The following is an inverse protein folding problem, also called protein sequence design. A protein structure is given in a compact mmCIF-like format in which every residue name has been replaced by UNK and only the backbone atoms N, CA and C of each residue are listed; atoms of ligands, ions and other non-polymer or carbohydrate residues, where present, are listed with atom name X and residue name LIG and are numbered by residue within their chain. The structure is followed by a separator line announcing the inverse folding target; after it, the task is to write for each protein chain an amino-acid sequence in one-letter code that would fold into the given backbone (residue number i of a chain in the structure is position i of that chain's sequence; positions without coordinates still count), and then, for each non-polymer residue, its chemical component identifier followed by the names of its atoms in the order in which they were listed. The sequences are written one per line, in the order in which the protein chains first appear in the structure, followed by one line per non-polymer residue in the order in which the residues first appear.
data_IF_926028176006
#
_entry.id   IF_926028176006
#
_cell.length_a   1.000
_cell.length_b   1.000
_cell.length_c   1.000
_cell.angle_alpha   90.00
_cell.angle_beta   90.00
_cell.angle_gamma   90.00
#
_symmetry.space_group_name_H-M   'P 1'
#
loop_
_entity.id
_entity.type
_entity.pdbx_description
1 polymer ?
#
# COMPACT_ATOMS: atom_id res chain seq x y z
N UNK A 1 14.75 12.47 16.98
CA UNK A 1 14.23 11.81 15.66
C UNK A 1 14.16 12.68 14.36
N UNK A 2 14.23 12.80 13.49
CA UNK A 2 14.45 13.43 12.16
C UNK A 2 12.81 13.11 11.61
N UNK A 3 12.11 12.56 12.33
CA UNK A 3 10.50 12.10 12.04
C UNK A 3 10.35 11.01 10.56
N UNK A 4 11.33 10.55 10.76
CA UNK A 4 11.33 8.96 10.01
C UNK A 4 10.23 8.03 10.88
N UNK A 5 9.22 7.99 9.70
CA UNK A 5 8.03 7.01 10.31
C UNK A 5 8.19 5.55 9.70
N UNK A 6 8.82 4.72 8.85
CA UNK A 6 9.15 3.64 8.64
C UNK A 6 10.18 3.47 7.31
N UNK A 7 10.69 2.35 7.55
CA UNK A 7 11.70 2.04 6.02
C UNK A 7 11.12 1.41 5.30
N UNK A 8 10.94 1.02 4.18
CA UNK A 8 10.02 0.42 3.15
C UNK A 8 10.96 -0.28 2.16
N UNK A 9 11.01 -1.54 2.26
CA UNK A 9 12.10 -2.57 1.34
C UNK A 9 13.43 -2.16 1.13
N UNK A 10 14.21 -2.42 2.47
CA UNK A 10 15.45 -1.74 2.03
C UNK A 10 16.83 -2.64 1.06
N UNK A 11 16.09 -3.81 1.09
CA UNK A 11 17.05 -4.77 0.29
C UNK A 11 16.40 -5.72 -0.53
N UNK A 12 16.96 -6.30 -1.72
CA UNK A 12 16.16 -6.88 -2.93
C UNK A 12 15.15 -7.74 -1.86
N UNK A 13 13.90 -8.18 -2.87
CA UNK A 13 12.77 -9.10 -1.92
C UNK A 13 13.45 -10.34 -1.41
N UNK A 14 14.34 -11.03 -2.34
CA UNK A 14 14.83 -12.28 -1.65
C UNK A 14 15.69 -12.68 -0.85
N UNK A 15 16.13 -11.37 -0.21
CA UNK A 15 16.91 -11.33 0.77
C UNK A 15 16.30 -11.42 2.43
N UNK A 16 15.43 -12.20 3.12
CA UNK A 16 14.77 -12.14 3.75
C UNK A 16 15.09 -12.35 4.73
N UNK A 17 16.70 -13.10 5.40
CA UNK A 17 17.69 -13.00 6.31
C UNK A 17 17.87 -11.65 6.67
N UNK A 18 18.43 -10.77 5.87
CA UNK A 18 19.08 -9.63 5.92
C UNK A 18 18.31 -8.96 6.19
N UNK A 19 16.75 -8.58 6.01
CA UNK A 19 15.91 -7.95 6.22
C UNK A 19 15.36 -8.32 8.00
N UNK A 20 15.35 -9.31 8.37
CA UNK A 20 15.02 -9.82 9.78
C UNK A 20 16.74 -9.38 10.39
N UNK A 21 18.19 -9.40 10.01
CA UNK A 21 19.01 -8.97 10.43
C UNK A 21 18.86 -7.54 10.92
N UNK A 22 18.26 -6.70 9.84
CA UNK A 22 18.40 -5.19 9.86
C UNK A 22 16.97 -4.79 10.87
N UNK A 23 15.97 -5.76 10.79
CA UNK A 23 14.82 -5.10 11.95
C UNK A 23 15.43 -5.58 13.65
N UNK A 24 16.18 -6.54 13.45
CA UNK A 24 16.43 -6.89 15.31
C UNK A 24 17.67 -5.46 15.49
N UNK A 25 18.05 -4.89 14.50
CA UNK A 25 19.26 -3.83 15.02
C UNK A 25 18.90 -2.45 14.65
N UNK A 26 17.53 -2.12 14.32
CA UNK A 26 17.09 -1.23 14.42
C UNK A 26 15.38 -0.45 15.12
N UNK A 27 15.19 0.84 15.49
CA UNK A 27 14.02 0.80 16.24
C UNK A 27 12.86 1.49 15.37
N UNK A 28 13.20 1.52 14.35
CA UNK A 28 12.17 2.52 12.80
C UNK A 28 11.31 0.73 12.18
N UNK A 29 10.09 1.02 12.00
CA UNK A 29 9.56 -0.30 11.27
C UNK A 29 9.95 -0.32 10.26
N UNK A 30 9.91 -1.60 10.04
CA UNK A 30 10.39 -2.07 8.36
C UNK A 30 9.30 -2.54 7.39
N UNK A 31 9.06 -2.09 6.30
CA UNK A 31 7.75 -2.55 5.36
C UNK A 31 8.17 -3.09 4.57
N UNK A 32 7.53 -4.53 4.34
CA UNK A 32 7.89 -5.58 2.95
C UNK A 32 6.93 -4.80 1.84
N UNK A 33 7.25 -4.51 1.12
CA UNK A 33 6.83 -4.30 -0.29
C UNK A 33 6.63 -5.75 -1.67
N UNK A 34 8.27 -5.36 -2.07
CA UNK A 34 8.20 -6.64 -3.50
C UNK A 34 8.56 -7.54 -2.41
N UNK A 35 8.61 -7.76 -1.30
CA UNK A 35 8.52 -9.58 -0.82
C UNK A 35 7.35 -9.91 -0.58
N UNK A 36 6.08 -9.16 -0.73
CA UNK A 36 5.00 -9.53 -0.09
C UNK A 36 3.83 -9.42 -1.35
N UNK A 37 3.50 -10.46 -2.41
CA UNK A 37 2.53 -10.58 -3.59
C UNK A 37 1.48 -10.44 -2.90
N UNK A 38 1.23 -11.47 -2.28
CA UNK A 38 -0.78 -11.75 -2.19
C UNK A 38 -0.70 -11.92 -0.58
N UNK A 39 -1.54 -12.80 -0.34
CA UNK A 39 -1.70 -12.59 1.51
C UNK A 39 -1.03 -14.35 1.79
N UNK A 40 -0.90 -15.03 0.83
CA UNK A 40 -0.32 -16.49 1.14
C UNK A 40 0.98 -15.75 1.50
N UNK A 41 1.94 -14.84 1.07
CA UNK A 41 3.38 -14.13 1.42
C UNK A 41 3.66 -14.00 2.88
N UNK A 42 2.53 -13.89 3.50
CA UNK A 42 2.41 -12.52 4.88
C UNK A 42 2.96 -13.96 6.21
N UNK A 43 2.28 -14.83 6.25
CA UNK A 43 3.25 -15.48 7.32
C UNK A 43 4.50 -15.91 7.21
N UNK A 44 5.00 -16.19 6.59
CA UNK A 44 6.48 -16.46 6.47
C UNK A 44 7.54 -14.81 6.79
N UNK A 45 6.72 -13.50 6.37
CA UNK A 45 7.79 -12.26 6.19
C UNK A 45 7.21 -11.80 7.80
N UNK A 46 6.43 -12.31 8.73
CA UNK A 46 5.99 -12.10 10.10
C UNK A 46 7.44 -11.60 11.01
N UNK A 47 8.49 -12.27 10.78
CA UNK A 47 9.88 -12.45 11.58
C UNK A 47 10.82 -11.78 11.21
N UNK A 48 10.55 -11.19 9.80
CA UNK A 48 11.55 -10.21 8.83
C UNK A 48 11.07 -8.89 8.63
N UNK A 49 10.14 -8.87 9.10
CA UNK A 49 9.12 -7.40 8.82
C UNK A 49 7.97 -6.75 9.74
N UNK A 50 8.04 -5.42 9.91
CA UNK A 50 7.12 -5.02 11.13
C UNK A 50 5.20 -4.69 10.10
N UNK A 51 5.37 -4.85 9.34
CA UNK A 51 4.65 -4.38 8.13
C UNK A 51 4.40 -4.62 6.81
N UNK A 52 3.29 -4.64 6.10
CA UNK A 52 3.35 -4.44 4.67
C UNK A 52 2.67 -3.78 3.75
N UNK A 53 3.37 -3.70 2.46
CA UNK A 53 2.73 -2.88 1.33
C UNK A 53 1.32 -3.31 0.85
N UNK A 54 0.95 -2.81 0.30
CA UNK A 54 -0.44 -3.46 -0.22
C UNK A 54 -0.47 -2.41 -1.08
N UNK A 55 -0.32 -3.28 -2.60
CA UNK A 55 -0.30 -2.39 -4.00
C UNK A 55 -1.87 -3.16 -4.95
N UNK A 56 -2.72 -2.48 -5.05
CA UNK A 56 -3.57 -3.14 -6.24
C UNK A 56 -2.99 -3.92 -7.63
N UNK A 57 -2.14 -3.08 -7.85
CA UNK A 57 -1.49 -3.61 -8.63
C UNK A 57 -0.40 -4.94 -8.77
N UNK A 58 -0.21 -4.94 -7.57
CA UNK A 58 0.86 -6.29 -6.97
C UNK A 58 -0.28 -7.35 -7.00
N UNK A 59 -1.29 -7.10 -5.81
CA UNK A 59 -2.15 -8.05 -5.21
C UNK A 59 -3.10 -8.77 -6.67
N UNK A 60 -3.00 -8.10 -7.46
CA UNK A 60 -4.19 -8.36 -8.60
C UNK A 60 -5.81 -8.03 -8.37
N UNK A 61 -5.34 -6.76 -7.70
CA UNK A 61 -7.21 -5.92 -7.42
C UNK A 61 -7.07 -5.90 -6.13
N UNK A 62 -8.55 -5.47 -5.58
CA UNK A 62 -9.25 -5.35 -4.55
C UNK A 62 -9.37 -6.38 -3.51
N UNK A 63 -9.96 -7.91 -4.42
CA UNK A 63 -9.84 -8.46 -3.35
C UNK A 63 -8.99 -9.24 -2.90
N UNK A 64 -8.12 -9.59 -3.24
CA UNK A 64 -6.80 -9.58 -2.90
C UNK A 64 -5.87 -9.51 -1.58
N UNK A 65 -6.26 -8.13 -2.30
CA UNK A 65 -5.82 -6.60 -1.44
C UNK A 65 -6.52 -6.44 -0.04
N UNK A 66 -7.88 -6.88 -0.08
CA UNK A 66 -8.50 -7.25 1.17
C UNK A 66 -8.65 -8.23 1.78
N UNK A 67 -7.92 -9.19 1.45
CA UNK A 67 -7.50 -10.23 2.31
C UNK A 67 -5.87 -9.91 2.86
N UNK A 68 -5.05 -9.83 2.14
CA UNK A 68 -3.61 -9.02 3.10
C UNK A 68 -4.06 -8.44 4.11
N UNK A 69 -4.72 -7.04 3.64
CA UNK A 69 -5.06 -6.48 5.21
C UNK A 69 -5.28 -7.14 6.50
N UNK A 70 -6.38 -7.96 6.12
CA UNK A 70 -7.11 -8.80 6.71
C UNK A 70 -5.86 -9.85 7.44
N UNK A 71 -5.09 -10.20 6.55
CA UNK A 71 -4.21 -11.39 7.01
C UNK A 71 -3.43 -10.88 7.77
N UNK A 72 -2.32 -9.78 7.63
CA UNK A 72 -1.60 -8.96 8.28
C UNK A 72 -2.10 -8.33 9.73
N UNK A 73 -3.02 -7.73 9.76
CA UNK A 73 -4.04 -7.17 10.99
C UNK A 73 -4.06 -8.67 11.71
N UNK A 74 -4.71 -9.77 11.20
CA UNK A 74 -4.83 -11.09 11.74
C UNK A 74 -3.39 -11.35 12.69
N UNK A 75 -2.44 -10.76 12.36
CA UNK A 75 -0.98 -11.68 12.29
C UNK A 75 -0.32 -10.37 13.41
N UNK A 76 -1.10 -9.41 13.53
CA UNK A 76 -0.81 -8.26 14.19
C UNK A 76 0.61 -7.64 13.61
N UNK A 77 0.68 -7.18 12.30
CA UNK A 77 1.85 -6.62 11.44
C UNK A 77 0.86 -5.77 10.94
N UNK A 78 1.82 -3.96 10.62
CA UNK A 78 1.07 -3.44 10.18
C UNK A 78 0.78 -3.11 9.05
N UNK A 79 0.32 -1.94 8.08
CA UNK A 79 -0.46 -2.18 6.72
C UNK A 79 -0.18 -0.77 6.34
N UNK A 80 0.41 -0.37 5.20
CA UNK A 80 0.29 0.29 4.22
C UNK A 80 -0.45 0.73 3.06
N UNK A 81 -1.26 1.03 2.69
CA UNK A 81 -2.10 0.76 1.17
C UNK A 81 -1.61 1.93 0.15
N UNK A 82 -0.60 1.39 -0.64
CA UNK A 82 0.02 2.17 -1.71
C UNK A 82 -0.33 1.73 -3.26
N UNK A 83 -0.01 2.00 -4.01
CA UNK A 83 0.23 2.39 -5.43
C UNK A 83 1.30 2.34 -6.24
N UNK A 84 1.27 2.28 -7.42
CA UNK A 84 1.88 2.69 -8.09
C UNK A 84 1.91 3.89 -9.08
N UNK A 85 2.83 4.11 -10.08
CA UNK A 85 2.66 5.26 -10.78
C UNK A 85 1.02 5.16 -11.94
N UNK A 86 -0.22 5.49 -11.49
CA UNK A 86 -1.19 5.24 -11.81
C UNK A 86 -2.09 5.76 -12.21
N UNK A 87 -3.14 5.70 -13.13
CA UNK A 87 -4.57 7.20 -13.06
C UNK A 87 -5.35 7.06 -11.73
N UNK A 88 -5.97 7.72 -11.63
CA UNK A 88 -7.12 8.01 -10.74
C UNK A 88 -7.59 6.82 -10.50
N UNK A 89 -7.86 6.20 -11.69
CA UNK A 89 -9.20 4.55 -11.54
C UNK A 89 -8.50 3.89 -10.33
N UNK A 90 -7.27 3.34 -10.70
CA UNK A 90 -6.41 2.41 -9.95
C UNK A 90 -6.59 3.18 -7.72
N UNK A 91 -6.38 4.34 -8.28
CA UNK A 91 -5.98 5.00 -6.63
C UNK A 91 -7.19 5.22 -6.18
N UNK A 92 -8.52 5.44 -6.95
CA UNK A 92 -10.04 5.53 -5.98
C UNK A 92 -10.28 4.48 -5.65
N UNK A 93 -9.85 3.25 -6.33
CA UNK A 93 -10.08 1.65 -6.11
C UNK A 93 -9.47 1.53 -4.56
N UNK A 94 -8.06 1.75 -4.51
CA UNK A 94 -7.22 1.36 -3.36
C UNK A 94 -7.32 2.41 -2.13
N UNK A 95 -7.56 3.80 -2.54
CA UNK A 95 -8.34 4.75 -1.72
C UNK A 95 -9.57 4.06 -0.60
N UNK A 96 -10.65 3.26 -1.54
CA UNK A 96 -11.54 2.78 -0.59
C UNK A 96 -11.24 1.83 0.71
N UNK A 97 -10.16 1.22 0.17
CA UNK A 97 -9.46 0.18 1.18
C UNK A 97 -8.61 1.09 2.13
N UNK A 98 -8.17 2.50 2.14
CA UNK A 98 -7.49 3.12 3.21
C UNK A 98 -7.99 2.96 4.87
N UNK A 99 -9.45 3.22 5.38
CA UNK A 99 -9.41 3.08 6.56
C UNK A 99 -8.93 1.69 6.88
N UNK A 100 -8.69 0.35 6.39
CA UNK A 100 -8.47 -1.00 7.12
C UNK A 100 -6.51 -0.41 7.11
N UNK A 101 -6.02 0.66 6.44
CA UNK A 101 -4.51 0.52 6.37
C UNK A 101 -3.93 1.27 7.60
N UNK A 102 -2.81 1.27 8.20
CA UNK A 102 -2.46 2.83 9.74
C UNK A 102 -1.55 3.51 8.37
N UNK A 103 -0.96 3.26 7.16
CA UNK A 103 -0.53 4.25 6.08
C UNK A 103 -0.78 4.22 5.09
N UNK A 104 -1.16 5.19 4.06
CA UNK A 104 -1.40 5.77 3.33
C UNK A 104 -0.21 6.01 2.04
N UNK A 105 0.02 5.62 0.83
CA UNK A 105 0.77 6.20 0.07
C UNK A 105 0.15 5.92 -1.45
N UNK A 106 -0.52 6.61 -1.92
CA UNK A 106 -1.86 6.99 -2.91
C UNK A 106 -1.65 7.99 -3.52
N UNK A 107 -0.48 8.15 -3.73
CA UNK A 107 0.03 9.80 -4.58
C UNK A 107 0.13 10.00 -5.99
N UNK A 108 0.46 8.43 -6.47
CA UNK A 108 0.85 8.42 -7.94
C UNK A 108 0.00 8.83 -8.89
N UNK A 109 -1.00 8.83 -8.44
CA UNK A 109 -2.18 9.91 -10.05
C UNK A 109 -2.05 10.96 -10.10
N UNK A 110 -1.05 12.01 -8.99
CA UNK A 110 -0.55 13.10 -9.43
C UNK A 110 0.78 13.16 -10.35
N UNK A 111 1.23 12.46 -10.59
CA UNK A 111 2.29 12.34 -11.73
C UNK A 111 1.23 12.24 -12.99
N UNK A 112 0.48 11.80 -13.32
CA UNK A 112 -0.43 11.60 -14.27
C UNK A 112 -0.99 12.44 -15.40
N UNK A 113 -0.32 13.22 -16.30
CA UNK A 113 -0.81 14.43 -16.97
C UNK A 113 -1.64 14.43 -18.14
N UNK A 114 -2.25 12.85 -17.94
CA UNK A 114 -3.33 12.93 -19.14
C UNK A 114 -4.29 11.69 -18.77
N UNK A 115 -4.50 11.90 -17.57
CA UNK A 115 -5.40 10.94 -16.88
C UNK A 115 -6.77 10.96 -17.45
N UNK A 116 -7.44 9.67 -17.94
CA UNK A 116 -8.79 9.55 -18.58
C UNK A 116 -9.59 9.66 -17.64
N UNK A 117 -9.41 9.59 -16.51
CA UNK A 117 -10.44 9.12 -15.37
C UNK A 117 -10.92 10.47 -14.26
N UNK A 118 -12.01 10.70 -14.21
CA UNK A 118 -12.34 11.70 -13.04
C UNK A 118 -12.84 10.68 -11.87
N UNK A 119 -12.06 10.94 -11.06
CA UNK A 119 -11.69 9.63 -9.81
C UNK A 119 -11.54 10.59 -8.39
N UNK A 120 -9.99 10.13 -7.36
CA UNK A 120 -9.67 10.80 -6.25
C UNK A 120 -8.92 11.76 -6.98
N UNK A 121 -9.24 13.05 -5.82
CA UNK A 121 -8.43 14.34 -6.27
C UNK A 121 -7.71 14.62 -4.86
N UNK A 122 -6.53 15.29 -4.69
CA UNK A 122 -5.82 15.85 -3.52
C UNK A 122 -6.10 16.76 -3.37
N UNK A 123 -6.75 17.15 -2.12
CA UNK A 123 -6.51 18.21 -1.41
C UNK A 123 -5.61 18.76 0.10
N UNK A 124 -4.24 19.28 -0.20
CA UNK A 124 -3.17 19.59 0.69
C UNK A 124 -3.08 18.07 0.76
N UNK A 125 -3.11 17.46 2.62
CA UNK A 125 -2.81 15.96 3.10
C UNK A 125 -3.80 15.19 3.06
N UNK A 126 -5.11 15.48 2.04
CA UNK A 126 -6.27 14.54 2.14
C UNK A 126 -6.40 14.16 0.28
N UNK A 127 -6.93 12.80 0.63
CA UNK A 127 -7.63 12.41 -0.86
C UNK A 127 -8.88 12.61 -0.63
N UNK A 128 -10.01 12.86 -1.36
CA UNK A 128 -11.13 13.34 -1.66
C UNK A 128 -11.85 11.98 -2.75
N UNK A 129 -12.34 11.30 -1.92
CA UNK A 129 -13.00 10.67 -2.71
C UNK A 129 -14.56 10.94 -3.61
N UNK A 130 -14.61 10.09 -4.92
CA UNK A 130 -15.79 10.97 -5.36
C UNK A 130 -16.90 10.35 -4.90
N UNK A 131 -18.18 10.66 -4.57
CA UNK A 131 -19.49 10.60 -3.98
C UNK A 131 -20.11 9.59 -4.78
N UNK A 132 -19.75 9.22 -5.86
CA UNK A 132 -20.63 8.40 -6.80
C UNK A 132 -20.91 6.94 -6.77
N UNK A 133 -21.78 6.05 -6.50
CA UNK A 133 -21.90 4.73 -6.86
C UNK A 133 -20.47 4.15 -7.27
N UNK A 134 -20.62 2.63 -6.52
CA UNK A 134 -19.45 1.63 -6.75
C UNK A 134 -18.16 2.67 -6.45
N UNK A 135 -17.03 2.70 -7.42
CA UNK A 135 -15.68 3.70 -7.15
C UNK A 135 -16.22 5.41 -7.68
N UNK A 136 -16.94 5.39 -8.39
CA UNK A 136 -17.83 6.82 -7.85
C UNK A 136 -16.37 7.15 -9.26
N UNK A 137 -15.63 6.43 -9.81
CA UNK A 137 -14.87 6.94 -11.46
C UNK A 137 -15.59 6.56 -12.56
N UNK A 138 -15.57 7.95 -13.40
CA UNK A 138 -15.65 8.16 -14.26
C UNK A 138 -15.03 8.54 -15.61
N UNK A 139 -14.93 7.99 -16.98
CA UNK A 139 -14.27 8.14 -18.09
C UNK A 139 -14.97 9.48 -18.50
N UNK A 140 -13.68 10.30 -18.67
CA UNK A 140 -13.79 11.68 -18.90
C UNK A 140 -13.37 12.37 -20.00
N UNK A 141 -13.00 11.06 -21.02
CA UNK A 141 -12.69 11.38 -23.05
C UNK A 141 -13.73 9.90 -23.51
#
# INVERSE_FOLDING_TARGET
SQGVQLIEQPLPAHMVEEHRWIRNHVHIPIFADEACHDASDIPKLRDAFDGIVVKLDKSGGLLESYRQLTVAKALGMKTLIGCMVSSSCSITAAAHLSPMADYADLDGFLLIGNDPYAGVTANKRKLILPDAPGLGVRLVR
#
